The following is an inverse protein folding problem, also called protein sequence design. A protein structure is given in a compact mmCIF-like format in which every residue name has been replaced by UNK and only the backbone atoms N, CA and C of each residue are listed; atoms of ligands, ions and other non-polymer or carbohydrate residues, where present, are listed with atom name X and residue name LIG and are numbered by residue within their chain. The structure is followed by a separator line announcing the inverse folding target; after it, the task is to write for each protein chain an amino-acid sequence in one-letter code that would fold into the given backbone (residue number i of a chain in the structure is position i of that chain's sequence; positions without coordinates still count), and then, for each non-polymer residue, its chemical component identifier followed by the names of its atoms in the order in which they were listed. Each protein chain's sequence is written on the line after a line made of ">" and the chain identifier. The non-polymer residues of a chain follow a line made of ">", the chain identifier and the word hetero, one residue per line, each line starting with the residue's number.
data_IF_571775167608
#
_entry.id   IF_571775167608
#
_cell.length_a   1.000
_cell.length_b   1.000
_cell.length_c   1.000
_cell.angle_alpha   90.00
_cell.angle_beta   90.00
_cell.angle_gamma   90.00
#
_symmetry.space_group_name_H-M   'P 1'
#
loop_
_entity.id
_entity.type
_entity.pdbx_description
1 polymer ?
#
# COMPACT_ATOMS: atom_id res chain seq x y z
N UNK A 1 -13.93 -44.26 23.66
CA UNK A 1 -13.55 -43.15 23.62
C UNK A 1 -12.14 -42.45 22.77
N UNK A 2 -12.74 -42.08 22.22
CA UNK A 2 -11.79 -41.12 21.03
C UNK A 2 -11.18 -39.88 21.29
N UNK A 3 -9.87 -39.77 20.33
CA UNK A 3 -9.19 -38.81 21.02
C UNK A 3 -8.52 -38.30 19.92
N UNK A 4 -9.35 -37.32 19.33
CA UNK A 4 -8.60 -36.87 17.72
C UNK A 4 -7.60 -36.36 17.76
N UNK A 5 -7.05 -36.61 16.43
CA UNK A 5 -5.70 -35.98 16.61
C UNK A 5 -6.11 -34.28 15.52
N UNK A 6 -5.12 -33.52 16.19
CA UNK A 6 -5.15 -32.15 15.77
C UNK A 6 -3.92 -31.49 14.47
N UNK A 7 -4.84 -32.07 13.15
CA UNK A 7 -3.85 -31.90 11.84
C UNK A 7 -4.16 -30.29 11.94
N UNK A 8 -3.02 -29.13 12.63
CA UNK A 8 -3.18 -27.76 12.27
C UNK A 8 -2.45 -27.86 11.20
N UNK A 9 -2.70 -27.76 9.73
CA UNK A 9 -2.74 -27.31 7.97
C UNK A 9 -2.24 -25.94 8.71
N UNK A 10 -1.08 -25.48 9.13
CA UNK A 10 -0.79 -23.86 8.90
C UNK A 10 -0.81 -23.81 7.61
N UNK A 11 -1.57 -22.89 6.92
CA UNK A 11 -1.62 -22.45 5.60
C UNK A 11 -0.33 -21.62 5.68
N UNK A 12 1.35 -21.87 5.20
CA UNK A 12 1.76 -21.18 4.82
C UNK A 12 1.46 -20.49 3.66
N UNK A 13 0.57 -19.44 3.61
CA UNK A 13 0.47 -18.32 2.68
C UNK A 13 1.83 -17.57 2.19
N UNK A 14 2.32 -18.09 1.09
CA UNK A 14 3.06 -17.39 0.67
C UNK A 14 3.12 -16.01 -0.26
N UNK A 15 3.46 -15.19 1.03
CA UNK A 15 2.82 -13.65 0.64
C UNK A 15 3.78 -13.02 -0.24
N UNK A 16 4.24 -13.57 -0.87
CA UNK A 16 4.98 -13.08 -2.19
C UNK A 16 4.90 -13.50 -3.57
N UNK A 17 3.51 -14.08 -3.72
CA UNK A 17 2.57 -14.06 -4.83
C UNK A 17 1.15 -13.19 -5.20
N UNK A 18 1.24 -12.60 -4.21
CA UNK A 18 -0.12 -11.20 -4.53
C UNK A 18 0.37 -9.52 -5.27
N UNK A 19 -0.04 -9.74 -5.98
CA UNK A 19 0.22 -8.19 -6.71
C UNK A 19 -0.79 -7.54 -5.53
N UNK A 20 0.02 -6.21 -5.89
CA UNK A 20 -0.72 -5.66 -4.80
C UNK A 20 -1.51 -4.84 -5.01
N UNK A 21 -3.20 -5.86 -4.51
CA UNK A 21 -4.35 -5.65 -4.73
C UNK A 21 -4.55 -3.75 -3.81
N UNK A 22 -5.08 -3.10 -4.89
CA UNK A 22 -5.55 -1.45 -4.21
C UNK A 22 -6.20 -1.24 -3.73
N UNK A 23 -7.16 -2.50 -3.56
CA UNK A 23 -8.20 -2.34 -2.28
C UNK A 23 -8.09 -2.62 -1.09
N UNK A 24 -6.44 -3.84 -1.07
CA UNK A 24 -5.79 -3.34 0.38
C UNK A 24 -5.29 -2.66 0.72
N UNK A 25 -4.71 -1.75 0.00
CA UNK A 25 -3.88 -0.37 0.42
C UNK A 25 -4.89 0.54 0.41
N UNK A 26 -6.13 0.67 0.05
CA UNK A 26 -7.15 2.25 -0.06
C UNK A 26 -7.44 2.07 1.38
N UNK A 27 -7.63 1.06 2.42
CA UNK A 27 -7.90 0.93 3.79
C UNK A 27 -6.82 1.23 4.62
N UNK A 28 -5.53 1.51 4.26
CA UNK A 28 -4.60 1.92 5.13
C UNK A 28 -4.35 3.20 4.62
N UNK A 29 -4.89 4.06 4.20
CA UNK A 29 -4.85 5.54 3.92
C UNK A 29 -5.45 6.40 5.07
N UNK A 30 -5.14 7.47 5.46
CA UNK A 30 -5.38 8.24 6.49
C UNK A 30 -7.15 9.09 5.46
N UNK A 31 -7.55 9.83 6.62
CA UNK A 31 -8.80 10.29 5.85
C UNK A 31 -8.18 11.52 5.22
N UNK A 32 -7.20 12.33 5.50
CA UNK A 32 -6.41 13.55 4.97
C UNK A 32 -5.93 12.71 3.17
N UNK A 33 -5.47 11.89 3.79
CA UNK A 33 -4.74 10.74 2.18
C UNK A 33 -5.78 10.39 1.13
N UNK A 34 -6.54 10.39 1.45
CA UNK A 34 -8.09 9.42 0.71
C UNK A 34 -8.12 11.07 -0.03
N UNK A 35 -8.50 12.13 0.40
CA UNK A 35 -8.97 13.44 -0.04
C UNK A 35 -8.10 13.77 -1.01
N UNK A 36 -6.65 14.50 -0.63
CA UNK A 36 -5.58 14.13 -1.61
C UNK A 36 -5.40 13.34 -2.38
N UNK A 37 -5.77 11.90 -2.38
CA UNK A 37 -5.56 10.91 -3.37
C UNK A 37 -6.92 11.25 -4.72
N UNK A 38 -7.90 11.39 -4.18
CA UNK A 38 -9.05 11.52 -5.03
C UNK A 38 -8.56 12.71 -5.80
N UNK A 39 -7.73 13.48 -5.93
CA UNK A 39 -6.97 14.71 -6.84
C UNK A 39 -6.39 13.60 -7.78
N UNK A 40 -5.41 13.21 -7.09
CA UNK A 40 -4.49 12.38 -8.24
C UNK A 40 -4.82 11.42 -8.78
N UNK A 41 -6.10 10.63 -8.12
CA UNK A 41 -6.97 9.69 -9.08
C UNK A 41 -7.44 10.36 -10.47
N UNK A 42 -7.71 11.71 -10.14
CA UNK A 42 -8.66 12.79 -11.67
C UNK A 42 -7.51 12.38 -12.40
N UNK A 43 -6.47 12.64 -11.94
CA UNK A 43 -5.09 13.10 -13.02
C UNK A 43 -4.64 11.26 -13.46
N UNK A 44 -4.89 10.44 -13.34
CA UNK A 44 -4.24 9.35 -13.58
C UNK A 44 -3.49 8.48 -12.58
N UNK A 45 -3.30 8.94 -11.03
CA UNK A 45 -2.40 8.49 -10.42
C UNK A 45 -2.89 6.68 -9.73
N UNK A 46 -2.31 5.95 -9.84
CA UNK A 46 -2.40 4.59 -9.18
C UNK A 46 -1.81 4.74 -7.67
N UNK A 47 -2.97 4.54 -6.71
CA UNK A 47 -2.44 3.54 -5.41
C UNK A 47 -1.20 2.55 -5.73
N UNK A 48 -0.09 2.75 -5.32
CA UNK A 48 0.86 1.93 -5.27
C UNK A 48 0.36 1.02 -4.05
N UNK A 49 1.41 1.39 -2.66
CA UNK A 49 0.96 1.13 -1.94
C UNK A 49 1.16 2.07 -0.67
N UNK A 50 0.51 1.80 0.79
CA UNK A 50 1.21 2.77 2.24
C UNK A 50 2.21 2.08 2.92
N UNK A 51 3.05 2.88 3.03
CA UNK A 51 4.31 2.79 4.31
C UNK A 51 3.57 3.72 5.54
N UNK A 52 3.69 2.57 6.14
CA UNK A 52 3.42 3.02 7.97
C UNK A 52 4.75 2.77 8.43
N UNK A 53 5.28 3.81 9.04
CA UNK A 53 6.16 3.74 10.25
C UNK A 53 5.62 3.64 11.73
N UNK A 54 7.13 3.95 12.56
CA UNK A 54 5.98 3.98 13.69
C UNK A 54 5.04 5.42 13.82
N UNK A 55 5.83 6.50 13.37
CA UNK A 55 5.71 7.63 13.85
C UNK A 55 5.03 8.64 12.26
N UNK A 56 5.06 7.49 11.28
CA UNK A 56 4.78 8.23 9.80
C UNK A 56 3.95 7.46 8.86
N UNK A 57 3.20 8.13 8.35
CA UNK A 57 2.56 7.43 7.11
C UNK A 57 2.44 8.03 5.92
N UNK A 58 3.01 7.06 5.05
CA UNK A 58 3.12 7.81 3.52
C UNK A 58 2.74 6.82 2.56
N UNK A 59 1.29 7.48 1.84
CA UNK A 59 0.64 6.85 0.65
C UNK A 59 2.10 7.17 -0.56
N UNK A 60 2.10 5.72 -1.37
CA UNK A 60 2.89 6.23 -2.55
C UNK A 60 1.80 5.71 -3.76
N UNK A 61 1.88 7.17 -4.44
CA UNK A 61 0.91 6.45 -5.95
C UNK A 61 2.21 7.28 -7.06
N UNK A 62 1.53 6.63 -8.22
CA UNK A 62 2.36 6.62 -9.84
C UNK A 62 1.20 6.66 -10.65
N UNK A 63 1.89 7.72 -11.72
CA UNK A 63 1.34 7.97 -13.09
C UNK A 63 2.74 7.18 -13.64
N UNK A 64 2.41 6.57 -14.74
CA UNK A 64 3.63 6.13 -15.68
C UNK A 64 4.81 5.94 -15.03
N UNK A 65 5.94 7.01 -14.92
CA UNK A 65 7.14 7.12 -14.21
C UNK A 65 7.10 8.42 -13.55
N UNK A 66 6.39 8.76 -13.36
CA UNK A 66 6.05 9.90 -11.84
C UNK A 66 5.61 9.48 -10.69
N UNK A 67 6.67 9.27 -9.38
CA UNK A 67 6.09 8.77 -8.46
C UNK A 67 5.54 10.34 -7.80
N UNK A 68 4.48 10.13 -6.54
CA UNK A 68 4.24 11.02 -5.78
C UNK A 68 3.88 10.06 -4.28
N UNK A 69 3.91 11.42 -3.50
CA UNK A 69 3.70 10.53 -2.58
C UNK A 69 2.70 11.65 -1.71
N UNK A 70 2.04 10.68 -0.59
CA UNK A 70 1.01 11.51 0.31
C UNK A 70 1.38 11.52 2.09
N UNK A 71 1.98 12.68 2.63
CA UNK A 71 1.61 12.05 4.32
C UNK A 71 0.80 12.29 4.89
N UNK A 72 0.62 11.63 6.40
CA UNK A 72 -0.43 11.80 7.00
C UNK A 72 -1.64 12.68 7.12
N UNK A 73 -1.14 13.76 6.86
CA UNK A 73 -2.16 15.08 6.73
C UNK A 73 -2.57 15.53 5.56
N UNK A 74 -1.81 14.67 4.56
CA UNK A 74 -2.64 15.03 2.97
C UNK A 74 -1.98 15.60 2.10
N UNK A 75 -0.34 16.34 2.75
CA UNK A 75 0.67 16.82 1.55
C UNK A 75 0.60 15.81 0.37
N UNK A 76 0.96 16.81 -0.55
CA UNK A 76 1.41 16.31 -2.07
C UNK A 76 2.89 16.40 -2.28
N UNK A 77 3.84 15.44 -2.27
CA UNK A 77 5.19 15.64 -2.91
C UNK A 77 5.07 15.31 -3.71
N UNK A 78 5.14 15.96 -5.50
CA UNK A 78 4.64 15.73 -7.04
C UNK A 78 6.63 15.33 -7.20
N UNK A 79 7.52 15.34 -6.67
CA UNK A 79 9.17 14.84 -7.06
C UNK A 79 9.48 14.51 -5.90
N UNK A 80 9.10 13.46 -5.01
CA UNK A 80 9.70 12.71 -3.75
C UNK A 80 11.01 11.98 -4.28
N UNK A 81 11.76 11.76 -3.02
CA UNK A 81 13.46 10.89 -3.51
C UNK A 81 12.87 9.88 -3.06
N UNK A 82 12.51 9.16 -3.30
CA UNK A 82 12.23 7.45 -3.24
C UNK A 82 12.91 6.66 -4.77
N UNK A 83 13.23 5.28 -4.40
CA UNK A 83 13.87 4.52 -5.25
C UNK A 83 13.08 3.10 -4.99
N UNK A 84 11.87 2.81 -5.73
CA UNK A 84 11.30 1.46 -6.67
C UNK A 84 12.20 0.37 -6.28
N UNK A 85 12.32 -0.67 -5.47
CA UNK A 85 13.09 -1.85 -5.86
C UNK A 85 12.27 -2.68 -6.65
N UNK A 86 13.14 -2.78 -8.26
CA UNK A 86 12.18 -3.94 -8.73
C UNK A 86 12.67 -5.49 -8.27
N UNK A 87 11.61 -5.97 -8.31
CA UNK A 87 11.20 -7.32 -7.64
C UNK A 87 11.70 -8.04 -8.85
N UNK A 88 12.99 -8.76 -9.10
CA UNK A 88 13.68 -9.67 -9.86
C UNK A 88 12.76 -11.24 -9.95
#
# INVERSE_FOLDING_TARGET
>A
MQVAAINSTESFDDRRLEQPNIDQHWHRLSTAQRFAFYTLAKLGYQLLFVRQSSHEKTAVARQDDKLVTIDSEGDINFNPTLILRENR
#
